data_IF_883133221542
#
_entry.id   IF_883133221542
#
_cell.length_a   1.000
_cell.length_b   1.000
_cell.length_c   1.000
_cell.angle_alpha   90.00
_cell.angle_beta   90.00
_cell.angle_gamma   90.00
#
_symmetry.space_group_name_H-M   'P 1'
#
loop_
_entity.id
_entity.type
_entity.pdbx_description
1 polymer ?
#
# COMPACT_ATOMS: atom_id res chain seq x y z
N UNK A 1 8.00 -7.62 6.84
CA UNK A 1 8.54 -6.17 6.04
C UNK A 1 9.65 -6.27 5.38
N UNK A 2 9.72 -4.96 4.16
CA UNK A 2 10.80 -4.75 3.46
C UNK A 2 10.12 -3.27 2.94
N UNK A 3 11.13 -2.07 2.81
CA UNK A 3 11.18 -1.17 1.77
C UNK A 3 10.96 -1.71 0.40
N UNK A 4 9.67 -0.55 -0.01
CA UNK A 4 9.61 -0.60 -1.46
C UNK A 4 11.35 -0.51 -2.09
N UNK A 5 11.95 0.45 -2.19
CA UNK A 5 13.22 0.37 -2.73
C UNK A 5 13.82 -0.60 -2.63
N UNK A 6 13.70 -1.74 -2.13
CA UNK A 6 14.10 -3.05 -2.15
C UNK A 6 13.27 -4.34 -2.66
N UNK A 7 11.97 -4.27 -2.81
CA UNK A 7 10.76 -4.17 -3.75
C UNK A 7 11.05 -4.82 -4.76
N UNK A 8 10.42 -5.72 -6.06
CA UNK A 8 9.78 -6.14 -7.13
C UNK A 8 8.93 -4.61 -7.46
N UNK A 9 8.48 -4.09 -6.46
CA UNK A 9 7.67 -3.16 -6.54
C UNK A 9 7.85 -1.65 -6.75
N UNK A 10 9.53 -1.35 -6.75
CA UNK A 10 9.72 -0.44 -7.12
C UNK A 10 10.06 0.57 -8.42
N UNK A 11 9.77 -0.75 -9.45
CA UNK A 11 9.36 -0.35 -10.76
C UNK A 11 7.79 0.12 -11.34
N UNK A 12 7.70 -0.24 -10.59
CA UNK A 12 6.15 -0.15 -10.84
C UNK A 12 5.08 1.21 -10.88
N UNK A 13 5.37 1.83 -9.80
CA UNK A 13 4.74 3.23 -9.44
C UNK A 13 5.61 3.99 -8.45
N UNK A 14 5.53 5.50 -8.62
CA UNK A 14 5.97 6.56 -7.99
C UNK A 14 6.08 5.79 -6.52
N UNK A 15 7.19 5.65 -5.91
CA UNK A 15 6.90 5.29 -4.24
C UNK A 15 7.97 6.21 -3.37
N UNK A 16 7.90 6.17 -2.10
CA UNK A 16 8.28 7.56 -1.12
C UNK A 16 9.64 6.61 -0.85
N UNK A 17 10.34 7.07 -0.15
CA UNK A 17 11.47 6.89 0.33
C UNK A 17 11.17 6.03 1.22
N UNK A 18 10.30 5.67 2.36
CA UNK A 18 10.22 5.28 3.27
C UNK A 18 8.63 4.42 3.41
N UNK A 19 8.44 4.48 2.37
CA UNK A 19 7.13 2.86 1.70
C UNK A 19 7.41 1.86 2.32
N UNK A 20 6.70 1.46 2.43
CA UNK A 20 7.05 0.15 3.22
C UNK A 20 6.46 -1.22 2.79
N UNK A 21 6.53 -2.49 2.33
CA UNK A 21 6.02 -3.52 1.52
C UNK A 21 5.88 -4.57 3.24
N UNK A 22 4.72 -5.09 3.21
CA UNK A 22 4.39 -6.26 3.76
C UNK A 22 3.83 -7.52 2.99
N UNK A 23 3.96 -8.97 3.78
CA UNK A 23 3.70 -9.96 2.96
C UNK A 23 1.78 -10.08 3.36
N UNK A 24 1.15 -10.53 2.62
CA UNK A 24 -0.17 -10.75 2.69
C UNK A 24 -0.46 -11.68 3.88
N UNK A 25 -1.48 -11.67 4.52
CA UNK A 25 -1.45 -12.47 5.73
C UNK A 25 -3.28 -12.08 6.16
N UNK A 26 -3.67 -12.73 7.05
CA UNK A 26 -5.08 -12.55 7.78
C UNK A 26 -5.00 -10.81 7.98
N UNK A 27 -6.30 -11.01 8.58
CA UNK A 27 -6.63 -9.67 8.35
C UNK A 27 -6.49 -8.42 10.17
N UNK A 28 -6.01 -9.74 10.89
CA UNK A 28 -6.17 -9.15 12.14
C UNK A 28 -4.51 -9.42 12.43
N UNK A 29 -3.42 -10.02 11.49
CA UNK A 29 -2.42 -9.94 11.51
C UNK A 29 -1.85 -8.32 11.12
N UNK A 30 -2.42 -8.27 9.51
CA UNK A 30 -1.77 -7.68 8.81
C UNK A 30 -2.34 -5.87 9.88
N UNK A 31 -3.04 -6.02 9.84
CA UNK A 31 -3.57 -4.91 10.83
C UNK A 31 -2.49 -4.50 11.94
N UNK A 32 -2.27 -5.38 12.94
CA UNK A 32 -1.42 -5.32 13.98
C UNK A 32 0.12 -5.33 13.49
N UNK A 33 0.45 -5.51 12.54
CA UNK A 33 1.78 -5.18 11.87
C UNK A 33 1.91 -3.58 11.42
N UNK A 34 0.78 -3.47 10.40
CA UNK A 34 0.80 -2.02 10.18
C UNK A 34 0.85 -1.21 10.92
N UNK A 35 -0.03 -0.87 12.12
CA UNK A 35 -0.23 -0.20 13.44
C UNK A 35 1.19 -0.41 14.39
N UNK A 36 1.66 -1.23 13.71
CA UNK A 36 3.17 -1.12 14.41
C UNK A 36 4.49 -0.78 13.59
N UNK A 37 4.58 -0.61 12.38
CA UNK A 37 4.95 -0.03 11.48
C UNK A 37 4.95 1.50 11.38
N UNK A 38 3.90 2.13 11.98
CA UNK A 38 2.79 3.76 11.69
C UNK A 38 3.98 3.92 13.09
N UNK A 39 3.83 3.15 14.04
CA UNK A 39 4.31 3.56 15.89
C UNK A 39 5.68 3.47 15.50
N UNK A 40 6.52 2.55 14.60
CA UNK A 40 7.78 2.59 15.00
C UNK A 40 8.59 3.25 13.85
N UNK A 41 7.85 3.47 12.84
CA UNK A 41 8.80 4.29 11.55
C UNK A 41 7.84 5.42 11.08
N UNK A 42 7.81 6.27 11.84
CA UNK A 42 7.26 7.90 11.79
C UNK A 42 7.22 8.92 10.31
N UNK A 43 8.23 8.47 9.88
CA UNK A 43 8.12 8.38 8.04
C UNK A 43 7.70 8.09 7.01
N UNK A 44 7.18 6.71 7.74
CA UNK A 44 6.34 5.79 6.75
C UNK A 44 4.81 6.47 6.51
N UNK A 45 4.77 6.96 5.11
CA UNK A 45 3.98 7.62 4.47
C UNK A 45 2.48 6.35 4.32
N UNK A 46 3.34 5.33 3.57
CA UNK A 46 2.16 4.08 2.86
C UNK A 46 3.06 2.71 3.21
N UNK A 47 2.03 1.71 3.82
CA UNK A 47 2.17 0.32 3.42
C UNK A 47 1.38 0.03 2.73
N UNK A 48 2.32 -0.92 1.73
CA UNK A 48 1.70 -1.98 1.00
C UNK A 48 1.51 -3.15 0.93
N UNK A 49 0.24 -3.77 0.21
CA UNK A 49 0.50 -5.47 0.61
C UNK A 49 -0.20 -5.53 -1.01
N UNK A 50 0.94 -6.64 -1.34
CA UNK A 50 0.37 -6.53 -3.18
C UNK A 50 0.06 -8.05 -2.88
N UNK A 51 -1.16 -8.27 -3.70
CA UNK A 51 -2.20 -9.62 -3.50
C UNK A 51 -2.16 -9.97 -5.34
N UNK A 52 -2.26 -11.37 -5.49
CA UNK A 52 -2.78 -11.96 -6.76
C UNK A 52 -3.67 -10.51 -7.59
N UNK A 53 -3.74 -10.57 -8.60
CA UNK A 53 -4.59 -9.59 -9.53
C UNK A 53 -5.90 -10.50 -9.62
N UNK A 54 -7.20 -10.28 -9.36
CA UNK A 54 -8.22 -10.42 -9.06
C UNK A 54 -8.71 -11.63 -8.19
N UNK A 55 -7.82 -11.84 -7.30
CA UNK A 55 -8.15 -12.50 -5.95
C UNK A 55 -8.86 -11.76 -4.86
N UNK A 56 -10.30 -11.93 -5.40
CA UNK A 56 -11.42 -11.30 -4.33
C UNK A 56 -10.94 -11.59 -2.63
N UNK A 57 -10.66 -12.94 -2.48
CA UNK A 57 -10.51 -13.14 -1.05
C UNK A 57 -9.32 -12.14 -0.19
N UNK A 58 -8.34 -11.87 -1.01
CA UNK A 58 -7.61 -11.48 -0.73
C UNK A 58 -7.45 -10.08 -0.62
N UNK A 59 -7.79 -9.21 -1.27
CA UNK A 59 -8.65 -8.13 -1.22
C UNK A 59 -9.33 -7.91 -0.06
N UNK A 60 -10.55 -8.35 -0.09
CA UNK A 60 -11.54 -8.47 1.38
C UNK A 60 -10.93 -8.92 2.62
N UNK A 61 -9.53 -9.08 2.79
CA UNK A 61 -9.00 -9.44 3.71
C UNK A 61 -8.20 -8.14 3.79
N UNK A 62 -7.62 -8.08 2.90
CA UNK A 62 -6.82 -6.29 2.98
C UNK A 62 -7.65 -4.93 3.24
N UNK A 63 -9.07 -5.54 2.77
CA UNK A 63 -9.79 -3.96 3.27
C UNK A 63 -10.30 -4.17 4.51
N UNK A 64 -10.49 -5.38 5.38
CA UNK A 64 -11.27 -6.05 7.19
C UNK A 64 -9.66 -5.34 7.86
N UNK A 65 -8.22 -5.50 7.12
CA UNK A 65 -7.59 -4.86 7.84
C UNK A 65 -7.24 -3.68 7.63
N UNK A 66 -7.99 -2.72 6.87
CA UNK A 66 -7.94 -1.01 6.86
C UNK A 66 -7.39 -0.89 5.63
N UNK A 67 -6.86 -1.73 4.70
CA UNK A 67 -6.26 -0.85 3.95
C UNK A 67 -7.21 -0.98 2.51
N UNK A 68 -6.95 0.26 1.83
CA UNK A 68 -7.80 0.62 0.23
C UNK A 68 -6.77 -0.04 -0.91
N UNK A 69 -7.87 -0.55 -2.05
CA UNK A 69 -7.19 -0.89 -3.52
C UNK A 69 -6.18 0.96 -4.24
N UNK A 70 -5.55 0.58 -4.44
CA UNK A 70 -4.80 1.45 -4.98
C UNK A 70 -4.97 1.39 -6.45
N UNK A 71 -4.18 0.43 -7.01
CA UNK A 71 -4.00 -0.21 -8.54
C UNK A 71 -3.92 -1.66 -8.78
N UNK A 72 -3.85 -1.46 -9.75
CA UNK A 72 -3.29 -3.11 -10.92
C UNK A 72 -2.08 -2.76 -11.10
N UNK A 73 -0.80 -3.48 -10.78
CA UNK A 73 0.03 -3.37 -12.04
C UNK A 73 0.76 -4.79 -12.33
N UNK A 74 1.71 -4.41 -13.31
CA UNK A 74 2.40 -5.50 -13.99
C UNK A 74 3.96 -5.40 -13.21
N UNK A 75 4.58 -6.88 -12.57
CA UNK A 75 5.64 -6.62 -11.89
C UNK A 75 6.45 -7.19 -13.20
N UNK A 76 8.12 -6.82 -12.80
CA UNK A 76 9.05 -7.43 -14.44
C UNK A 76 8.91 -8.54 -14.39
N UNK A 77 8.30 -9.32 -13.39
CA UNK A 77 7.94 -10.63 -13.77
C UNK A 77 6.70 -11.22 -14.72
N UNK A 78 6.01 -10.38 -15.27
CA UNK A 78 5.20 -10.29 -15.91
C UNK A 78 4.05 -11.24 -15.35
N UNK A 79 4.11 -11.49 -13.44
CA UNK A 79 3.13 -11.07 -12.69
C UNK A 79 2.26 -9.40 -12.71
N UNK A 80 0.61 -10.25 -12.43
CA UNK A 80 -0.41 -8.80 -12.16
C UNK A 80 -1.07 -9.13 -10.46
N UNK A 81 -0.55 -7.96 -9.98
CA UNK A 81 -0.65 -7.72 -8.79
C UNK A 81 -1.64 -6.70 -8.39
N UNK A 82 -2.58 -6.84 -7.94
CA UNK A 82 -3.85 -5.74 -6.94
C UNK A 82 -2.73 -4.88 -5.38
N UNK A 83 -1.99 -3.36 -5.36
CA UNK A 83 -1.82 -2.92 -4.91
C UNK A 83 -3.10 -2.21 -3.66
N UNK A 84 -2.71 -3.06 -2.66
CA UNK A 84 -3.91 -2.61 -1.27
C UNK A 84 -2.79 -1.36 -0.61
N UNK A 85 -3.07 -0.67 -0.18
CA UNK A 85 -2.21 0.58 0.72
C UNK A 85 -2.99 1.15 1.94
N UNK A 86 -2.49 0.80 3.09
CA UNK A 86 -2.72 1.63 4.40
C UNK A 86 -1.66 2.92 4.69
N UNK A 87 -2.30 4.16 4.76
CA UNK A 87 -2.16 5.50 4.78
C UNK A 87 -2.21 5.76 6.47
N UNK A 88 -1.13 5.98 6.67
CA UNK A 88 -1.90 6.68 8.55
C UNK A 88 -2.74 7.84 8.12
N UNK A 89 -3.21 8.23 9.54
CA UNK A 89 -5.18 9.04 9.41
C UNK A 89 -4.37 10.40 9.15
N UNK A 90 -2.91 11.19 9.67
CA UNK A 90 -2.50 12.33 8.95
C UNK A 90 -2.16 12.18 7.96
N UNK A 91 -2.36 11.63 6.87
CA UNK A 91 -1.92 11.20 5.80
C UNK A 91 -3.30 11.34 5.12
N UNK A 92 -3.58 10.25 5.35
CA UNK A 92 -5.46 9.82 4.98
C UNK A 92 -6.19 11.75 5.09
N UNK A 93 -6.32 12.14 6.31
CA UNK A 93 -6.79 13.43 6.24
C UNK A 93 -6.64 14.73 5.41
N UNK A 94 -4.99 14.15 4.63
CA UNK A 94 -5.00 15.15 3.50
C UNK A 94 -5.59 14.98 1.95
N UNK A 95 -6.96 14.26 1.75
CA UNK A 95 -7.78 14.56 1.20
C UNK A 95 -7.52 15.33 0.18
N UNK A 96 -7.30 15.37 -1.26
CA UNK A 96 -7.22 16.11 -2.46
C UNK A 96 -8.03 17.19 -2.19
N UNK A 97 -7.66 18.10 -1.69
CA UNK A 97 -7.87 19.41 -2.82
C UNK A 97 -7.62 19.80 -3.77
N UNK A 98 -8.42 19.18 -4.19
CA UNK A 98 -8.25 19.47 -5.96
C UNK A 98 -8.59 20.46 -6.46
N UNK A 99 -8.70 21.89 -5.62
CA UNK A 99 -8.63 23.03 -5.76
C UNK A 99 -7.92 23.84 -6.78
N UNK A 100 -6.73 23.11 -6.98
CA UNK A 100 -5.69 24.26 -7.72
C UNK A 100 -4.62 23.20 -8.56
N UNK A 101 -5.70 22.63 -9.72
CA UNK A 101 -5.44 21.74 -10.64
C UNK A 101 -5.67 22.55 -12.31
N UNK A 102 -5.20 23.64 -12.41
CA UNK A 102 -5.04 24.13 -13.71
C UNK A 102 -4.83 23.47 -14.37
N UNK A 103 -5.47 22.75 -15.32
CA UNK A 103 -5.00 21.65 -16.86
C UNK A 103 -4.97 22.68 -17.54
N UNK A 104 -3.35 22.69 -17.79
CA UNK A 104 -3.03 23.46 -18.75
C UNK A 104 -3.10 23.04 -20.32
#
# INVERSE_FOLDING_TARGET
MRLISQSPLRHTYPFGRHDMEVDHSDAATMRTEIASIFANHHQCRRVIVAVEQGNRSHIEECEAAGLRYALDVQLRSLEEVSLMVAEPDWVACQTSDIHDLELI
#
